data_IF_295203391924
#
_entry.id   IF_295203391924
#
_cell.length_a   1.000
_cell.length_b   1.000
_cell.length_c   1.000
_cell.angle_alpha   90.00
_cell.angle_beta   90.00
_cell.angle_gamma   90.00
#
_symmetry.space_group_name_H-M   'P 1'
#
loop_
_entity.id
_entity.type
_entity.pdbx_description
1 polymer ?
#
# COMPACT_ATOMS: atom_id res chain seq x y z
N UNK A 1 5.25 8.05 15.69
CA UNK A 1 6.17 8.57 14.80
C UNK A 1 6.35 10.24 14.21
N UNK A 2 4.93 10.91 14.40
CA UNK A 2 4.67 11.91 14.68
C UNK A 2 5.82 12.98 16.01
N UNK A 3 5.79 12.52 16.69
CA UNK A 3 6.21 12.92 17.81
C UNK A 3 7.94 13.57 17.57
N UNK A 4 8.42 12.18 16.48
CA UNK A 4 9.44 12.48 16.63
C UNK A 4 10.12 12.76 15.64
N UNK A 5 9.10 12.91 14.78
CA UNK A 5 10.09 14.08 13.30
C UNK A 5 9.70 15.76 13.95
N UNK A 6 8.53 15.94 14.84
CA UNK A 6 8.48 17.04 15.17
C UNK A 6 9.69 17.84 16.27
N UNK A 7 10.45 17.08 17.29
CA UNK A 7 11.64 17.11 17.55
C UNK A 7 12.66 17.30 17.13
N UNK A 8 12.80 16.24 16.05
CA UNK A 8 13.85 16.22 14.96
C UNK A 8 14.02 16.99 13.44
N UNK A 9 12.50 17.91 13.94
CA UNK A 9 12.20 18.71 12.76
C UNK A 9 12.61 18.10 10.83
N UNK A 10 12.01 16.96 11.06
CA UNK A 10 11.83 16.34 10.02
C UNK A 10 10.43 15.75 9.89
N UNK A 11 9.46 15.59 8.27
CA UNK A 11 8.55 15.14 8.07
C UNK A 11 8.22 13.86 8.24
N UNK A 12 8.51 12.86 9.13
CA UNK A 12 8.50 11.48 9.43
C UNK A 12 7.17 10.81 9.32
N UNK A 13 6.17 11.54 9.59
CA UNK A 13 5.18 11.50 9.74
C UNK A 13 3.95 12.76 9.30
N UNK A 14 4.11 13.07 7.95
CA UNK A 14 3.06 14.54 7.74
C UNK A 14 1.85 14.61 8.18
N UNK A 15 1.70 15.83 8.71
CA UNK A 15 0.16 16.11 9.11
C UNK A 15 -0.78 15.39 8.07
N UNK A 16 -0.89 15.42 6.78
CA UNK A 16 -1.78 14.44 5.76
C UNK A 16 -1.94 13.17 6.15
N UNK A 17 -0.52 12.64 6.36
CA UNK A 17 -0.03 11.22 6.73
C UNK A 17 -0.78 10.74 7.88
N UNK A 18 -1.08 11.35 9.13
CA UNK A 18 -1.57 11.16 9.97
C UNK A 18 -2.75 11.45 9.92
N UNK A 19 -3.95 12.17 8.77
CA UNK A 19 -5.19 12.84 8.90
C UNK A 19 -5.33 11.56 8.22
N UNK A 20 -4.84 10.53 6.91
CA UNK A 20 -5.36 9.34 6.46
C UNK A 20 -4.82 8.66 7.29
N UNK A 21 -4.39 7.99 7.78
CA UNK A 21 -4.24 6.84 9.08
C UNK A 21 -5.28 7.37 9.88
N UNK A 22 -5.54 8.14 10.38
CA UNK A 22 -6.85 8.30 11.58
C UNK A 22 -7.85 7.90 10.95
N UNK A 23 -8.21 8.45 9.58
CA UNK A 23 -9.56 7.95 8.51
C UNK A 23 -9.45 6.70 8.54
N UNK A 24 -8.31 5.78 8.66
CA UNK A 24 -8.44 4.61 8.10
C UNK A 24 -8.60 3.53 9.65
N UNK A 25 -7.73 3.98 10.41
CA UNK A 25 -7.77 3.41 11.83
C UNK A 25 -8.88 3.44 12.18
N UNK A 26 -10.23 4.07 12.28
CA UNK A 26 -11.43 4.56 12.91
C UNK A 26 -12.29 3.48 11.71
N UNK A 27 -11.84 3.16 10.70
CA UNK A 27 -12.92 1.78 10.08
C UNK A 27 -13.05 0.60 10.99
N UNK A 28 -13.80 -0.32 11.18
CA UNK A 28 -14.29 -1.43 11.87
C UNK A 28 -13.28 -2.66 11.12
N UNK A 29 -12.74 -3.04 12.06
CA UNK A 29 -11.67 -4.29 10.99
C UNK A 29 -10.13 -4.00 11.23
N UNK A 30 -9.99 -2.55 11.35
CA UNK A 30 -8.42 -2.17 11.32
C UNK A 30 -7.77 -1.64 13.23
N UNK A 31 -6.87 -2.79 12.38
CA UNK A 31 -6.41 -2.65 14.49
C UNK A 31 -5.79 -0.76 14.37
N UNK A 32 -4.62 -1.13 13.42
CA UNK A 32 -3.50 0.37 13.41
C UNK A 32 -3.32 0.68 12.21
N UNK A 33 -2.28 1.44 12.29
CA UNK A 33 -1.20 1.77 11.52
C UNK A 33 -0.21 2.57 11.13
N UNK A 34 0.73 3.00 10.33
CA UNK A 34 1.69 3.81 10.46
C UNK A 34 2.04 3.97 9.29
N UNK A 35 3.41 5.13 8.99
CA UNK A 35 4.06 5.58 8.08
C UNK A 35 5.24 4.59 8.15
N UNK A 36 5.56 3.54 7.03
CA UNK A 36 6.95 2.82 6.89
C UNK A 36 8.21 3.55 6.65
N UNK A 37 9.22 2.80 7.12
CA UNK A 37 10.76 3.26 6.37
C UNK A 37 11.35 4.32 7.19
N UNK A 38 11.57 4.84 6.36
CA UNK A 38 12.14 6.38 7.10
C UNK A 38 11.21 7.76 6.67
N UNK A 39 9.97 7.63 6.54
CA UNK A 39 8.85 8.62 6.55
C UNK A 39 8.35 8.97 5.30
N UNK A 40 7.59 10.34 5.33
CA UNK A 40 7.01 11.14 4.37
C UNK A 40 6.09 10.66 3.65
N UNK A 41 5.81 10.77 2.48
CA UNK A 41 4.88 10.53 1.58
C UNK A 41 4.53 9.15 0.78
N UNK A 42 5.77 8.16 0.90
CA UNK A 42 5.96 7.28 -0.09
C UNK A 42 4.78 5.65 0.48
N UNK A 43 4.00 5.74 1.59
CA UNK A 43 3.80 5.00 2.04
C UNK A 43 3.31 4.89 3.15
N UNK A 44 2.06 3.64 3.75
CA UNK A 44 1.34 3.75 4.98
C UNK A 44 1.28 2.44 5.02
N UNK A 45 0.84 1.58 6.01
CA UNK A 45 1.00 0.78 6.33
C UNK A 45 -0.56 0.43 7.29
N UNK A 46 -1.73 -0.40 6.99
CA UNK A 46 -2.65 -1.06 7.96
C UNK A 46 -2.64 -2.24 8.28
N UNK A 47 -2.98 -2.50 9.51
CA UNK A 47 -2.83 -3.98 9.66
C UNK A 47 -4.45 -3.82 10.03
N UNK A 48 -5.27 -5.25 9.04
CA UNK A 48 -6.47 -5.31 9.76
C UNK A 48 -6.98 -6.77 9.50
N UNK A 49 -7.92 -7.19 10.62
CA UNK A 49 -8.33 -7.98 10.72
C UNK A 49 -9.14 -8.35 9.64
N UNK A 50 -9.02 -9.33 8.34
CA UNK A 50 -9.85 -9.60 6.82
C UNK A 50 -10.54 -10.53 7.45
N UNK A 51 -11.91 -11.12 7.60
CA UNK A 51 -12.01 -12.70 7.94
C UNK A 51 -13.12 -12.69 6.58
N UNK A 52 -12.99 -14.09 5.79
CA UNK A 52 -13.76 -14.90 4.80
C UNK A 52 -14.84 -14.39 4.88
N UNK A 53 -16.06 -14.51 5.92
CA UNK A 53 -17.15 -13.83 6.08
C UNK A 53 -17.16 -12.65 6.67
N UNK A 54 -17.70 -12.01 5.96
CA UNK A 54 -18.12 -10.73 6.21
C UNK A 54 -19.84 -10.08 6.61
N UNK A 55 -20.73 -11.40 5.74
CA UNK A 55 -22.07 -11.23 5.75
C UNK A 55 -22.76 -10.75 7.02
N UNK A 56 -23.41 -9.54 7.08
CA UNK A 56 -24.27 -8.76 6.23
C UNK A 56 -23.50 -7.86 5.83
N UNK A 57 -22.83 -7.51 6.53
CA UNK A 57 -21.43 -6.14 6.09
C UNK A 57 -19.97 -7.00 5.00
N UNK A 58 -19.67 -5.56 4.48
CA UNK A 58 -18.80 -5.58 3.43
C UNK A 58 -17.14 -5.96 4.46
N UNK A 59 -16.14 -6.41 3.64
CA UNK A 59 -14.73 -6.83 3.99
C UNK A 59 -14.19 -5.34 4.75
N UNK A 60 -13.57 -5.15 5.78
CA UNK A 60 -12.73 -4.25 5.91
C UNK A 60 -11.44 -3.46 4.92
N UNK A 61 -11.39 -4.49 3.81
CA UNK A 61 -10.29 -4.22 2.27
C UNK A 61 -11.02 -3.78 1.58
N UNK A 62 -11.94 -4.02 1.71
CA UNK A 62 -13.32 -3.14 0.91
C UNK A 62 -13.37 -1.41 1.65
N UNK A 63 -13.88 -1.25 2.94
CA UNK A 63 -13.84 -0.12 3.36
C UNK A 63 -12.59 1.01 3.00
N UNK A 64 -11.52 0.22 3.01
CA UNK A 64 -10.85 1.08 3.21
C UNK A 64 -10.23 1.22 1.67
N UNK A 65 -9.89 -0.01 0.75
CA UNK A 65 -10.07 0.99 -0.82
C UNK A 65 -10.88 1.65 -1.27
N UNK A 66 -12.43 1.75 -0.91
CA UNK A 66 -13.75 2.67 -0.98
C UNK A 66 -12.84 4.10 -0.32
N UNK A 67 -12.04 4.05 1.14
CA UNK A 67 -11.95 5.33 1.22
C UNK A 67 -10.51 6.11 0.61
N UNK A 68 -9.63 5.16 0.61
CA UNK A 68 -8.72 5.72 -0.68
C UNK A 68 -8.69 6.04 -2.16
N UNK A 69 -9.61 5.31 -2.73
CA UNK A 69 -10.24 5.31 -3.97
C UNK A 69 -11.05 7.62 -3.58
N UNK A 70 -11.65 7.37 -2.96
CA UNK A 70 -12.24 8.65 -2.73
C UNK A 70 -11.59 9.65 -1.79
N UNK A 71 -10.31 9.74 -1.47
CA UNK A 71 -9.77 10.47 -0.66
C UNK A 71 -8.95 11.73 -1.46
N UNK A 72 -9.63 12.95 -1.37
CA UNK A 72 -9.24 14.28 -1.91
C UNK A 72 -7.66 14.87 -1.67
N UNK A 73 -7.36 14.43 -0.10
CA UNK A 73 -6.26 15.50 0.50
C UNK A 73 -5.05 15.37 0.01
N UNK A 74 -4.56 13.68 -0.46
CA UNK A 74 -3.83 12.92 -1.34
C UNK A 74 -4.31 12.08 -2.44
N UNK A 75 -3.02 12.11 -2.66
CA UNK A 75 -3.12 10.62 -4.71
C UNK A 75 -2.78 9.47 -3.71
N UNK A 76 -3.49 9.04 -3.52
CA UNK A 76 -2.96 7.18 -2.66
C UNK A 76 -4.19 6.75 -3.62
N UNK A 77 -3.12 5.40 -3.69
CA UNK A 77 -3.73 4.22 -4.49
C UNK A 77 -3.82 2.82 -3.40
N UNK A 78 -4.92 2.43 -3.08
CA UNK A 78 -4.43 1.06 -2.66
C UNK A 78 -3.90 -0.43 -3.09
N UNK A 79 -2.63 -0.61 -2.30
CA UNK A 79 -1.96 -1.75 -2.77
C UNK A 79 -2.23 -2.96 -2.11
N UNK A 80 -3.48 -3.44 -2.16
CA UNK A 80 -3.42 -4.69 -1.67
C UNK A 80 -2.44 -5.98 -1.50
N UNK A 81 -1.32 -5.71 -0.89
CA UNK A 81 -0.11 -6.78 -0.69
C UNK A 81 -0.64 -7.66 0.50
N UNK A 82 -0.85 -8.78 0.27
CA UNK A 82 -0.69 -9.99 1.36
C UNK A 82 1.02 -10.50 1.41
N UNK A 83 1.04 -11.07 2.17
CA UNK A 83 2.52 -11.78 2.54
C UNK A 83 2.47 -12.72 1.36
N UNK A 84 3.92 -12.73 0.52
CA UNK A 84 4.45 -13.50 -0.43
C UNK A 84 5.26 -14.23 0.30
N UNK A 85 4.68 -15.83 -0.31
CA UNK A 85 5.55 -17.09 0.55
C UNK A 85 6.70 -17.23 -0.80
N UNK A 86 7.01 -16.72 -1.90
CA UNK A 86 8.41 -16.55 -2.63
C UNK A 86 9.18 -15.48 -1.84
N UNK A 87 10.39 -16.29 -2.59
CA UNK A 87 12.13 -16.35 -1.79
C UNK A 87 12.13 -14.79 -2.17
N UNK A 88 11.47 -13.59 -2.17
CA UNK A 88 11.78 -12.60 -2.50
C UNK A 88 11.93 -12.45 -3.77
N UNK A 89 13.38 -11.72 -4.48
CA UNK A 89 14.30 -11.70 -6.09
C UNK A 89 14.17 -13.26 -6.35
N UNK A 90 13.83 -13.57 -7.83
CA UNK A 90 14.02 -14.91 -8.49
C UNK A 90 14.43 -14.31 -9.88
N UNK A 91 15.49 -14.90 -10.28
CA UNK A 91 16.07 -15.13 -11.90
C UNK A 91 15.40 -15.69 -12.84
N UNK A 92 14.54 -15.52 -13.59
CA UNK A 92 13.64 -15.97 -14.49
C UNK A 92 14.31 -16.16 -16.28
N UNK A 93 14.11 -17.00 -16.90
CA UNK A 93 14.72 -17.08 -18.03
C UNK A 93 13.53 -16.75 -18.56
N UNK A 94 14.15 -15.96 -19.65
CA UNK A 94 13.09 -15.12 -20.88
C UNK A 94 12.07 -16.32 -21.48
N UNK A 95 12.15 -17.53 -21.32
CA UNK A 95 11.29 -18.34 -21.74
C UNK A 95 10.25 -18.77 -21.26
N UNK A 96 10.78 -19.24 -19.99
CA UNK A 96 9.87 -19.59 -18.81
C UNK A 96 9.02 -18.26 -18.61
N UNK A 97 8.75 -17.15 -18.90
CA UNK A 97 7.84 -16.36 -19.16
C UNK A 97 7.45 -15.96 -20.31
N UNK A 98 5.72 -16.30 -20.25
CA UNK A 98 5.13 -16.12 -21.40
C UNK A 98 4.56 -15.03 -21.58
N UNK A 99 4.75 -14.24 -22.96
CA UNK A 99 5.04 -13.15 -23.65
C UNK A 99 6.46 -12.27 -23.31
N UNK A 100 7.06 -12.70 -22.28
CA UNK A 100 8.14 -11.69 -22.08
C UNK A 100 9.40 -11.39 -23.22
N UNK A 101 9.54 -12.87 -24.52
CA UNK A 101 10.25 -12.49 -24.99
C UNK A 101 9.54 -11.49 -26.08
N UNK A 102 8.70 -11.18 -26.02
CA UNK A 102 8.32 -10.25 -27.03
C UNK A 102 7.70 -8.95 -26.91
N UNK A 103 7.65 -8.52 -25.41
CA UNK A 103 7.19 -7.95 -25.21
C UNK A 103 8.81 -7.00 -24.76
N UNK A 104 9.91 -7.92 -24.70
CA UNK A 104 11.04 -6.75 -24.71
C UNK A 104 12.09 -6.96 -26.66
N UNK A 105 11.38 -7.56 -27.10
CA UNK A 105 12.11 -7.56 -28.58
C UNK A 105 10.92 -5.90 -28.74
N UNK A 106 9.94 -5.64 -29.00
CA UNK A 106 8.92 -4.98 -29.07
C UNK A 106 9.58 -3.47 -28.05
N UNK A 107 10.66 -3.42 -27.25
CA UNK A 107 11.58 -2.07 -27.19
C UNK A 107 12.78 -2.04 -27.83
N UNK A 108 13.28 -2.88 -28.49
CA UNK A 108 14.23 -3.08 -29.09
C UNK A 108 14.04 -2.03 -30.33
N UNK A 109 13.52 -2.29 -30.86
CA UNK A 109 12.78 -1.97 -32.50
C UNK A 109 12.21 -0.40 -32.54
N UNK A 110 12.38 0.26 -31.20
CA UNK A 110 11.68 1.91 -31.12
C UNK A 110 12.84 2.85 -30.89
N UNK A 111 14.41 2.36 -31.45
CA UNK A 111 15.60 3.04 -31.52
C UNK A 111 16.54 3.14 -32.55
#
# INVERSE_FOLDING_TARGET
MRQMGVLAGVPIEPPEQTKLLDTCVALAGVIGGGVPGAGGYDAVWLLVCDPVDCSPDQPPTQRIAYVWSNYKHLSVSPLSASESTARGSRLEKLEEVPGLKDAVALKASTY
#
